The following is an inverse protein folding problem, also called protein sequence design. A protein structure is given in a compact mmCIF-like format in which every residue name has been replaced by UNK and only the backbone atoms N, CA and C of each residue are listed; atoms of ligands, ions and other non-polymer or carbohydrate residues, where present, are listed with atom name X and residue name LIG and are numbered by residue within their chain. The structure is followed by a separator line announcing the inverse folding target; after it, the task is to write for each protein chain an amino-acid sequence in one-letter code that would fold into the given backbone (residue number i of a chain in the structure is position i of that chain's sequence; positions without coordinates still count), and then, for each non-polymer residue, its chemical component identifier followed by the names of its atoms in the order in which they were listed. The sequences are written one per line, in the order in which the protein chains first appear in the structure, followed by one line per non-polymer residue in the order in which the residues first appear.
data_IF_519737831098
#
_entry.id   IF_519737831098
#
_cell.length_a   1.000
_cell.length_b   1.000
_cell.length_c   1.000
_cell.angle_alpha   90.00
_cell.angle_beta   90.00
_cell.angle_gamma   90.00
#
_symmetry.space_group_name_H-M   'P 1'
#
loop_
_entity.id
_entity.type
_entity.pdbx_description
1 polymer ?
#
# COMPACT_ATOMS: atom_id res chain seq x y z
N UNK A 1 15.67 -7.95 14.85
CA UNK A 1 14.66 -8.47 13.78
C UNK A 1 13.21 -7.29 14.40
N UNK A 2 12.69 -7.29 13.32
CA UNK A 2 11.71 -5.95 13.26
C UNK A 2 10.16 -6.48 13.55
N UNK A 3 9.92 -6.25 14.37
CA UNK A 3 8.51 -7.25 15.37
C UNK A 3 7.45 -6.48 14.46
N UNK A 4 7.18 -5.75 14.05
CA UNK A 4 6.04 -5.10 13.09
C UNK A 4 6.28 -5.42 11.98
N UNK A 5 7.10 -6.23 11.27
CA UNK A 5 7.05 -6.64 9.77
C UNK A 5 6.70 -8.01 10.33
N UNK A 6 7.55 -8.62 10.79
CA UNK A 6 6.61 -10.28 11.43
C UNK A 6 5.29 -10.16 11.40
N UNK A 7 4.53 -9.41 12.28
CA UNK A 7 3.03 -9.18 12.21
C UNK A 7 2.53 -8.78 10.93
N UNK A 8 3.12 -8.01 9.87
CA UNK A 8 3.05 -8.15 8.56
C UNK A 8 2.76 -9.66 7.83
N UNK A 9 4.35 -10.06 7.95
CA UNK A 9 4.17 -11.24 6.88
C UNK A 9 3.35 -12.53 7.32
N UNK A 10 2.81 -11.99 8.89
CA UNK A 10 2.12 -13.28 9.62
C UNK A 10 0.31 -13.12 9.09
N UNK A 11 0.03 -11.68 8.63
CA UNK A 11 -1.09 -11.63 7.91
C UNK A 11 -1.09 -11.98 6.33
N UNK A 12 0.17 -11.66 5.74
CA UNK A 12 -0.11 -11.91 4.20
C UNK A 12 0.77 -13.52 4.03
N UNK A 13 0.45 -14.44 5.41
CA UNK A 13 1.42 -15.40 4.99
C UNK A 13 3.05 -15.21 5.02
N UNK A 14 4.18 -16.75 5.19
CA UNK A 14 5.26 -16.99 4.99
C UNK A 14 5.89 -16.00 4.01
N UNK A 15 6.90 -15.09 4.73
CA UNK A 15 7.83 -13.99 3.96
C UNK A 15 6.89 -13.02 3.23
N UNK A 16 5.15 -12.52 3.36
CA UNK A 16 4.88 -11.72 2.92
C UNK A 16 4.34 -12.21 1.73
N UNK A 17 4.52 -13.77 1.12
CA UNK A 17 4.58 -14.39 0.19
C UNK A 17 3.01 -14.12 -0.69
N UNK A 18 1.62 -13.80 -0.08
CA UNK A 18 0.75 -13.68 -0.54
C UNK A 18 0.19 -12.21 -0.65
N UNK A 19 0.67 -11.19 -0.38
CA UNK A 19 0.73 -9.87 -0.70
C UNK A 19 1.03 -9.45 -2.39
N UNK A 20 -0.25 -8.85 -2.44
CA UNK A 20 -0.41 -8.29 -3.74
C UNK A 20 1.07 -7.07 -3.90
N UNK A 21 1.18 -7.06 -5.16
CA UNK A 21 2.66 -5.87 -5.00
C UNK A 21 1.76 -4.26 -4.74
N UNK A 22 0.17 -4.13 -5.20
CA UNK A 22 -0.53 -2.92 -4.69
C UNK A 22 -0.54 -3.42 -3.23
N UNK A 23 -0.81 -4.41 -2.36
CA UNK A 23 -1.40 -4.53 -1.29
C UNK A 23 -0.12 -4.27 -0.67
N UNK A 24 1.62 -4.22 -0.95
CA UNK A 24 2.81 -3.77 -0.11
C UNK A 24 3.01 -1.89 -0.65
N UNK A 25 2.44 -1.24 -1.88
CA UNK A 25 2.36 0.05 -1.72
C UNK A 25 1.67 0.97 -0.56
N UNK A 26 0.42 0.31 -0.90
CA UNK A 26 -0.47 0.82 0.26
C UNK A 26 0.20 0.62 1.28
N UNK A 27 0.22 -0.58 2.24
CA UNK A 27 1.05 -0.79 3.43
C UNK A 27 2.27 0.23 3.43
N UNK A 28 3.25 0.22 2.65
CA UNK A 28 4.30 1.08 2.41
C UNK A 28 3.86 2.62 2.59
N UNK A 29 2.71 3.34 2.18
CA UNK A 29 2.14 4.54 2.31
C UNK A 29 1.74 4.93 3.81
N UNK A 30 0.92 3.74 4.34
CA UNK A 30 0.15 3.93 6.11
C UNK A 30 1.53 3.84 6.94
N UNK A 31 2.50 3.16 6.92
CA UNK A 31 3.71 3.01 8.35
C UNK A 31 4.07 4.52 7.54
N UNK A 32 4.71 5.00 6.31
CA UNK A 32 5.39 6.24 6.43
C UNK A 32 4.31 7.22 7.37
N UNK A 33 2.81 6.90 6.80
CA UNK A 33 1.92 8.20 7.44
C UNK A 33 2.01 7.71 8.96
N UNK A 34 2.04 6.79 9.52
CA UNK A 34 2.59 5.90 10.69
C UNK A 34 3.70 6.63 11.67
N UNK A 35 4.87 6.45 10.67
CA UNK A 35 6.04 6.86 11.44
C UNK A 35 5.82 8.42 11.88
N UNK A 36 4.86 9.25 11.36
CA UNK A 36 4.91 11.21 11.43
C UNK A 36 3.81 11.04 12.62
N UNK A 37 2.56 10.42 12.31
CA UNK A 37 1.53 10.70 12.92
C UNK A 37 1.60 9.64 14.35
N UNK A 38 2.26 8.86 14.72
CA UNK A 38 1.72 7.74 15.45
C UNK A 38 0.69 6.74 15.82
N UNK A 39 -0.13 7.36 14.09
CA UNK A 39 -1.50 6.24 14.17
C UNK A 39 -0.68 4.78 13.96
N UNK A 40 -2.04 3.51 14.22
CA UNK A 40 -2.12 2.52 14.20
C UNK A 40 -2.03 2.31 12.52
N UNK A 41 -1.26 1.41 12.17
CA UNK A 41 -0.48 0.92 10.40
C UNK A 41 -1.95 -0.04 10.35
N UNK A 42 -2.43 -0.11 9.04
CA UNK A 42 -3.69 -0.79 8.47
C UNK A 42 -3.26 -1.31 7.68
N UNK A 43 -3.36 -2.92 7.93
CA UNK A 43 -2.65 -3.86 6.95
C UNK A 43 -3.97 -4.61 5.99
N UNK A 44 -4.09 -4.10 4.61
CA UNK A 44 -5.42 -4.68 3.86
C UNK A 44 -4.56 -5.82 3.03
N UNK A 45 -5.62 -6.66 2.54
CA UNK A 45 -5.56 -7.69 1.43
C UNK A 45 -6.88 -7.55 0.94
N UNK A 46 -6.55 -7.94 -0.16
CA UNK A 46 -7.31 -8.31 -1.65
C UNK A 46 -7.16 -8.78 -2.53
N UNK A 47 -7.94 -9.83 -2.41
CA UNK A 47 -7.58 -11.20 -3.80
C UNK A 47 -9.11 -11.61 -4.78
N UNK A 48 -9.68 -9.86 -4.58
CA UNK A 48 -10.95 -10.26 -5.20
C UNK A 48 -12.09 -10.95 -4.93
N UNK A 49 -11.86 -11.84 -4.18
CA UNK A 49 -13.00 -12.50 -3.60
C UNK A 49 -12.84 -12.46 -1.74
N UNK A 50 -12.31 -11.91 -0.93
CA UNK A 50 -12.07 -11.92 0.42
C UNK A 50 -11.58 -10.69 0.58
N UNK A 51 -12.08 -9.61 1.05
CA UNK A 51 -11.05 -8.14 2.00
C UNK A 51 -10.93 -8.76 3.18
N UNK A 52 -9.82 -8.78 3.55
CA UNK A 52 -9.17 -9.14 5.02
C UNK A 52 -8.13 -7.62 5.34
N UNK A 53 -8.49 -7.34 6.66
CA UNK A 53 -7.89 -6.12 7.22
C UNK A 53 -7.32 -6.75 8.92
N UNK A 54 -6.16 -5.48 8.63
CA UNK A 54 -5.47 -6.02 10.21
C UNK A 54 -5.35 -4.55 10.70
N UNK A 55 -5.49 -3.52 12.31
CA UNK A 55 -5.09 -2.77 13.04
C UNK A 55 -3.61 -3.29 13.33
N UNK A 56 -2.94 -2.96 13.45
CA UNK A 56 -1.64 -2.86 14.14
C UNK A 56 -1.10 -1.49 14.47
N UNK A 57 -0.93 -1.78 16.08
CA UNK A 57 -0.18 -0.34 16.94
C UNK A 57 0.53 -0.37 16.61
N UNK A 58 1.15 0.56 16.49
CA UNK A 58 2.75 1.04 16.24
C UNK A 58 3.85 0.61 17.63
N UNK A 59 4.19 -0.44 17.56
CA UNK A 59 5.63 -0.82 18.38
C UNK A 59 6.51 0.11 19.00
N UNK A 60 7.53 0.58 18.21
CA UNK A 60 8.27 1.81 17.95
C UNK A 60 8.70 2.65 16.62
N UNK A 61 9.38 3.83 16.56
CA UNK A 61 9.35 4.65 15.66
C UNK A 61 10.95 3.78 14.63
N UNK A 62 11.81 3.09 15.98
CA UNK A 62 12.71 2.96 15.01
C UNK A 62 12.31 1.32 14.43
N UNK A 63 11.24 0.79 14.91
CA UNK A 63 10.95 -0.50 14.44
C UNK A 63 9.95 -0.54 13.19
N UNK A 64 9.78 0.64 13.04
CA UNK A 64 8.91 1.46 12.07
C UNK A 64 9.91 1.79 10.65
N UNK A 65 11.18 2.45 11.24
CA UNK A 65 11.86 2.25 10.00
C UNK A 65 12.31 1.06 9.80
N UNK A 66 12.76 0.16 10.41
CA UNK A 66 13.12 -1.19 10.06
C UNK A 66 12.16 -1.52 9.24
N UNK A 67 11.27 -1.94 9.76
CA UNK A 67 9.97 -2.35 8.70
C UNK A 67 9.83 -1.78 7.61
N UNK A 68 9.97 -0.77 7.32
CA UNK A 68 9.96 -0.27 5.54
C UNK A 68 11.59 -0.50 4.78
N UNK A 69 12.39 -0.34 5.71
CA UNK A 69 13.67 -1.22 4.71
C UNK A 69 13.68 -2.11 4.26
N UNK A 70 12.65 -3.17 5.16
CA UNK A 70 12.55 -4.75 4.60
C UNK A 70 11.00 -4.64 3.77
N UNK A 71 10.23 -4.09 4.11
CA UNK A 71 9.00 -3.73 2.75
C UNK A 71 9.90 -2.94 1.20
N UNK A 72 10.84 -1.83 1.52
CA UNK A 72 11.03 -1.69 0.33
C UNK A 72 12.11 -2.79 -0.61
N UNK A 73 12.87 -3.57 -0.04
CA UNK A 73 13.40 -4.84 -0.32
C UNK A 73 12.66 -5.64 -1.33
N UNK A 74 11.37 -5.82 -0.36
CA UNK A 74 10.57 -7.01 -0.81
C UNK A 74 9.73 -6.45 -1.89
N UNK A 75 9.52 -5.03 -1.82
CA UNK A 75 8.48 -3.86 -3.23
C UNK A 75 9.53 -4.02 -4.60
N UNK A 76 10.83 -4.08 -4.38
CA UNK A 76 12.14 -4.18 -5.23
C UNK A 76 11.66 -5.65 -6.13
N UNK A 77 12.18 -6.75 -5.11
CA UNK A 77 12.28 -7.35 -5.38
C UNK A 77 10.79 -8.42 -6.18
N UNK A 78 9.16 -8.06 -5.72
CA UNK A 78 8.02 -8.03 -6.28
C UNK A 78 7.92 -7.07 -7.90
N UNK A 79 8.62 -6.11 -8.14
CA UNK A 79 8.55 -5.22 -9.27
C UNK A 79 9.11 -5.66 -10.25
N UNK A 80 10.26 -6.42 -10.15
CA UNK A 80 11.31 -7.18 -10.99
C UNK A 80 10.93 -8.89 -10.96
N UNK A 81 10.21 -9.12 -10.10
CA UNK A 81 9.25 -10.82 -10.77
C UNK A 81 8.00 -10.11 -11.54
N UNK A 82 7.72 -8.75 -11.37
CA UNK A 82 6.05 -8.42 -12.13
C UNK A 82 6.26 -8.88 -13.83
N UNK A 83 5.42 -9.08 -14.15
CA UNK A 83 4.75 -9.99 -15.59
C UNK A 83 4.96 -8.26 -15.86
N UNK A 84 5.30 -8.24 -17.51
CA UNK A 84 5.11 -7.58 -18.50
C UNK A 84 3.62 -6.60 -18.63
N UNK A 85 2.79 -7.57 -18.71
CA UNK A 85 1.29 -6.99 -18.77
C UNK A 85 0.82 -6.62 -17.65
N UNK A 86 1.26 -6.48 -16.44
CA UNK A 86 0.59 -6.05 -14.89
C UNK A 86 1.60 -4.88 -15.11
N UNK A 87 2.70 -4.58 -15.60
CA UNK A 87 3.63 -3.65 -15.64
C UNK A 87 2.64 -2.72 -16.14
N UNK A 88 2.43 -3.03 -17.63
CA UNK A 88 1.70 -2.24 -18.38
C UNK A 88 0.58 -1.68 -17.54
N UNK A 89 -0.26 -2.31 -17.21
CA UNK A 89 -1.45 -2.28 -16.13
C UNK A 89 -1.64 -1.36 -15.90
N UNK A 90 -0.39 -1.54 -14.38
CA UNK A 90 -0.07 -0.24 -12.99
C UNK A 90 0.16 1.21 -14.46
N UNK A 91 1.06 0.87 -15.41
CA UNK A 91 1.02 2.32 -16.28
C UNK A 91 0.17 2.93 -16.58
N UNK A 92 -1.05 2.06 -17.06
CA UNK A 92 -2.36 2.68 -17.18
C UNK A 92 -3.31 3.44 -16.60
N UNK A 93 -3.02 2.38 -15.20
CA UNK A 93 -3.46 3.39 -14.16
C UNK A 93 -3.04 4.39 -13.72
N UNK A 94 -2.26 4.84 -13.55
CA UNK A 94 -0.83 5.94 -13.40
C UNK A 94 -1.32 6.94 -14.23
N UNK A 95 -1.70 6.52 -15.51
CA UNK A 95 -1.69 7.53 -16.95
C UNK A 95 -3.20 8.01 -16.29
N UNK A 96 -4.40 7.14 -15.98
CA UNK A 96 -5.41 7.05 -15.39
C UNK A 96 -5.59 8.18 -14.59
N UNK A 97 -5.10 8.16 -13.63
CA UNK A 97 -4.99 9.05 -12.36
C UNK A 97 -4.60 10.63 -12.67
N UNK A 98 -3.29 10.73 -13.42
CA UNK A 98 -2.57 11.32 -13.77
C UNK A 98 -3.69 12.74 -15.15
N UNK A 99 -4.22 11.83 -15.78
CA UNK A 99 -5.30 12.62 -16.56
C UNK A 99 -6.40 12.82 -15.86
N UNK A 100 -7.10 12.29 -14.89
CA UNK A 100 -8.00 12.53 -13.89
C UNK A 100 -7.81 13.77 -12.71
N UNK A 101 -6.20 13.89 -13.11
CA UNK A 101 -6.45 15.16 -11.86
C UNK A 101 -6.31 16.84 -13.06
N UNK A 102 -6.46 16.53 -14.23
CA UNK A 102 -6.67 17.58 -15.45
C UNK A 102 -7.53 18.36 -15.49
N UNK A 103 -9.15 17.46 -14.91
CA UNK A 103 -10.82 18.31 -14.55
C UNK A 103 -11.16 17.19 -13.48
N UNK A 104 -11.52 17.91 -12.49
CA UNK A 104 -12.68 17.95 -11.84
C UNK A 104 -13.32 18.79 -12.29
N UNK A 105 -14.59 18.53 -12.96
CA UNK A 105 -15.48 19.63 -13.28
C UNK A 105 -15.75 20.51 -12.22
N UNK A 106 -15.85 21.84 -12.34
CA UNK A 106 -16.26 22.48 -11.51
C UNK A 106 -17.59 22.13 -11.19
N UNK A 107 -17.79 22.22 -10.09
CA UNK A 107 -19.22 21.83 -9.44
C UNK A 107 -20.41 22.56 -10.05
N UNK A 108 -21.24 22.01 -10.85
CA UNK A 108 -22.22 23.21 -11.23
C UNK A 108 -23.38 23.53 -9.77
N UNK A 109 -22.35 24.89 -9.47
CA UNK A 109 -23.07 26.17 -9.32
C UNK A 109 -23.61 26.73 -9.60
N UNK A 110 -25.08 26.01 -10.14
CA UNK A 110 -26.15 26.92 -10.57
C UNK A 110 -26.95 27.47 -9.37
N UNK A 111 -27.21 28.75 -9.14
CA UNK A 111 -28.40 28.79 -7.89
C UNK A 111 -29.55 28.92 -9.09
N UNK A 112 -29.91 28.33 -9.98
CA UNK A 112 -31.27 29.04 -10.72
C UNK A 112 -31.92 27.43 -11.30
N UNK A 113 -31.73 26.23 -10.82
CA UNK A 113 -32.62 25.12 -11.17
C UNK A 113 -33.11 24.72 -9.76
#
# INVERSE_FOLDING_TARGET
MSQLFNQICQFYGANCSKASFTDLCFLASDIGRSLVDGSAIEVKSSDGFVNRSKRIKQVSRLDTIACLGKLAALLEKKLEALPKSELEHLDRIQQMIAGASGELPKRLNDPNL
#
